data_IF_310960158060
#
_entry.id   IF_310960158060
#
_cell.length_a   1.000
_cell.length_b   1.000
_cell.length_c   1.000
_cell.angle_alpha   90.00
_cell.angle_beta   90.00
_cell.angle_gamma   90.00
#
_symmetry.space_group_name_H-M   'P 1'
#
loop_
_entity.id
_entity.type
_entity.pdbx_description
1 polymer ?
#
# COMPACT_ATOMS: atom_id res chain seq x y z
N UNK A 1 -0.48 17.80 -13.34
CA UNK A 1 -1.47 17.85 -11.95
C UNK A 1 -2.25 15.93 -11.79
N UNK A 2 -1.61 15.57 -11.17
CA UNK A 2 -1.77 14.18 -10.41
C UNK A 2 -2.81 13.94 -8.91
N UNK A 3 -2.99 12.87 -8.44
CA UNK A 3 -3.51 12.25 -7.19
C UNK A 3 -2.68 12.65 -6.12
N UNK A 4 -1.24 13.10 -6.04
CA UNK A 4 -0.19 13.32 -5.18
C UNK A 4 -0.73 14.57 -4.68
N UNK A 5 -0.96 15.58 -5.64
CA UNK A 5 -1.36 17.19 -5.51
C UNK A 5 -2.96 17.24 -4.83
N UNK A 6 -3.58 16.11 -4.88
CA UNK A 6 -4.93 16.00 -4.60
C UNK A 6 -5.54 17.40 -3.35
N UNK A 7 -4.51 17.77 -2.76
CA UNK A 7 -5.01 18.86 -1.49
C UNK A 7 -4.64 20.33 -1.59
N UNK A 8 -3.93 19.94 -3.23
CA UNK A 8 -3.08 21.83 -3.12
C UNK A 8 -3.75 22.46 -3.66
N UNK A 9 -3.82 23.54 -3.48
CA UNK A 9 -4.70 24.78 -4.52
C UNK A 9 -4.01 24.69 -5.60
N UNK A 10 -4.95 24.60 -6.90
CA UNK A 10 -4.42 24.60 -8.24
C UNK A 10 -4.99 25.83 -8.50
N UNK A 11 -3.79 25.78 -9.63
CA UNK A 11 -3.69 28.02 -10.11
C UNK A 11 -2.28 28.03 -10.88
N UNK A 12 -2.29 29.40 -11.20
CA UNK A 12 -0.69 30.06 -11.73
C UNK A 12 -0.68 31.72 -11.06
N UNK A 13 0.95 31.65 -11.25
CA UNK A 13 1.55 32.83 -10.86
C UNK A 13 1.48 33.87 -12.19
N UNK A 14 1.07 35.32 -11.87
CA UNK A 14 1.22 36.22 -12.70
C UNK A 14 2.72 36.99 -11.98
N UNK A 15 3.48 36.96 -13.02
CA UNK A 15 4.80 37.85 -11.96
C UNK A 15 5.34 39.44 -12.86
N UNK A 16 5.36 40.66 -12.24
CA UNK A 16 5.62 41.21 -12.63
C UNK A 16 7.45 41.87 -12.16
N UNK A 17 7.84 41.94 -13.66
CA UNK A 17 9.79 41.64 -13.02
C UNK A 17 10.33 43.52 -13.96
N UNK A 18 10.36 44.28 -12.70
CA UNK A 18 11.28 45.79 -13.07
C UNK A 18 12.59 45.17 -12.60
N UNK A 19 13.37 46.77 -12.88
CA UNK A 19 14.93 46.88 -12.00
C UNK A 19 14.81 47.02 -10.70
N UNK A 20 12.96 47.25 -10.02
CA UNK A 20 13.39 47.74 -9.06
C UNK A 20 12.74 46.19 -7.84
N UNK A 21 12.46 44.93 -8.46
CA UNK A 21 12.01 44.12 -7.94
C UNK A 21 11.70 43.29 -8.67
N UNK A 22 10.54 42.16 -7.66
CA UNK A 22 9.82 41.27 -8.36
C UNK A 22 8.40 41.31 -7.61
N UNK A 23 7.33 41.48 -8.09
CA UNK A 23 5.85 41.29 -7.65
C UNK A 23 5.36 39.81 -8.19
N UNK A 24 4.59 39.62 -7.30
CA UNK A 24 3.76 38.35 -7.53
C UNK A 24 2.56 37.45 -7.16
N UNK A 25 1.73 37.38 -7.68
CA UNK A 25 -0.12 36.98 -7.83
C UNK A 25 0.14 35.98 -7.48
N UNK A 26 -0.27 34.73 -6.90
CA UNK A 26 -0.81 33.49 -7.15
C UNK A 26 -2.75 34.01 -7.48
N UNK A 27 -3.20 33.03 -8.43
CA UNK A 27 -4.47 32.79 -9.08
C UNK A 27 -5.06 31.70 -9.31
N UNK A 28 -5.80 31.32 -8.03
CA UNK A 28 -6.59 29.77 -8.29
C UNK A 28 -7.94 29.71 -8.71
N UNK A 29 -8.52 29.55 -9.80
CA UNK A 29 -9.64 28.98 -10.30
C UNK A 29 -10.12 29.80 -11.20
N UNK A 30 -8.85 31.05 -11.75
CA UNK A 30 -9.54 31.77 -12.90
C UNK A 30 -10.02 31.33 -13.98
N UNK A 31 -11.50 31.82 -14.46
CA UNK A 31 -12.42 31.32 -15.34
C UNK A 31 -12.33 30.51 -15.57
N UNK A 32 -12.17 29.21 -15.00
CA UNK A 32 -12.39 27.60 -14.61
C UNK A 32 -12.09 27.05 -13.55
N UNK A 33 -12.87 26.39 -12.27
CA UNK A 33 -12.08 25.64 -11.67
C UNK A 33 -11.54 24.65 -11.87
N UNK A 34 -10.41 24.25 -11.61
CA UNK A 34 -9.33 22.79 -11.86
C UNK A 34 -10.26 21.62 -11.55
N UNK A 35 -10.46 20.73 -12.31
CA UNK A 35 -11.14 19.56 -11.89
C UNK A 35 -10.55 18.79 -10.93
N UNK A 36 -11.64 18.44 -9.92
CA UNK A 36 -11.02 17.87 -8.31
C UNK A 36 -10.45 16.51 -8.91
N UNK A 37 -9.29 15.81 -7.92
CA UNK A 37 -8.96 14.97 -7.85
C UNK A 37 -9.14 14.29 -6.52
N UNK A 38 -9.99 13.14 -7.28
CA UNK A 38 -10.85 12.46 -5.23
C UNK A 38 -10.01 11.32 -4.92
N UNK A 39 -9.42 11.20 -4.50
CA UNK A 39 -8.99 9.85 -3.74
C UNK A 39 -10.30 9.30 -2.82
N UNK A 40 -10.65 8.01 -2.87
CA UNK A 40 -11.76 7.09 -2.10
C UNK A 40 -11.23 6.16 -1.55
N UNK A 41 -10.24 5.83 -0.38
CA UNK A 41 -9.78 4.95 0.26
C UNK A 41 -11.43 4.27 1.10
N UNK A 42 -10.98 2.68 1.26
CA UNK A 42 -12.29 2.49 1.75
C UNK A 42 -11.30 0.88 2.56
N UNK A 43 -11.55 0.72 3.79
CA UNK A 43 -11.41 -0.61 4.32
C UNK A 43 -12.32 -1.48 4.43
N UNK A 44 -12.12 -2.86 3.50
CA UNK A 44 -13.25 -3.87 3.42
C UNK A 44 -12.69 -4.99 4.32
N UNK A 45 -11.69 -4.98 4.88
CA UNK A 45 -11.09 -6.56 5.10
C UNK A 45 -12.20 -7.00 6.39
N UNK A 46 -13.05 -6.38 6.97
CA UNK A 46 -14.45 -6.97 8.07
C UNK A 46 -15.41 -6.91 7.48
N UNK A 47 -15.42 -6.70 5.92
CA UNK A 47 -16.69 -6.53 5.40
C UNK A 47 -16.98 -7.83 4.65
N UNK A 48 -18.32 -8.44 5.46
CA UNK A 48 -18.63 -9.35 4.48
C UNK A 48 -19.33 -9.48 2.93
N UNK A 49 -19.93 -8.27 2.49
CA UNK A 49 -19.53 -8.00 1.03
C UNK A 49 -18.59 -6.99 0.87
N UNK A 50 -17.56 -7.42 -0.25
CA UNK A 50 -16.45 -6.29 -0.73
C UNK A 50 -16.94 -5.54 -1.66
N UNK A 51 -17.79 -5.58 -2.29
CA UNK A 51 -18.50 -5.30 -3.80
C UNK A 51 -19.23 -3.61 -3.22
N UNK A 52 -20.38 -4.47 -2.59
CA UNK A 52 -21.12 -3.95 -1.75
C UNK A 52 -20.67 -2.52 -1.26
N UNK A 53 -19.45 -2.78 -0.18
CA UNK A 53 -18.95 -1.72 0.51
C UNK A 53 -17.80 -0.73 0.14
N UNK A 54 -17.52 -1.07 -1.19
CA UNK A 54 -16.74 -0.14 -1.88
C UNK A 54 -17.95 0.74 -2.73
N UNK A 55 -18.89 0.20 -3.00
CA UNK A 55 -19.86 0.69 -3.99
C UNK A 55 -20.38 2.24 -3.05
N UNK A 56 -20.78 1.69 -1.10
CA UNK A 56 -21.17 2.62 -0.54
C UNK A 56 -20.45 3.67 -0.06
N UNK A 57 -19.23 2.92 -0.10
CA UNK A 57 -17.67 4.60 -0.11
C UNK A 57 -17.68 5.45 -1.33
N UNK A 58 -18.08 4.79 -2.29
CA UNK A 58 -18.09 6.38 -3.28
C UNK A 58 -19.28 6.68 -3.41
N UNK A 59 -20.52 6.46 -3.13
CA UNK A 59 -22.09 7.42 -2.77
C UNK A 59 -22.10 8.03 -1.63
N UNK A 60 -21.10 7.63 -0.66
CA UNK A 60 -20.58 8.13 0.35
C UNK A 60 -19.93 9.85 0.01
N UNK A 61 -19.42 9.85 -0.86
CA UNK A 61 -18.58 10.88 -1.33
C UNK A 61 -19.62 11.89 -1.80
N UNK A 62 -21.03 11.71 -2.34
CA UNK A 62 -21.39 13.02 -2.92
C UNK A 62 -21.41 13.16 -4.36
N UNK A 63 -21.85 14.41 -4.92
CA UNK A 63 -21.03 14.40 -6.37
C UNK A 63 -19.76 14.45 -6.52
N UNK A 64 -19.35 13.52 -7.69
CA UNK A 64 -18.50 13.32 -8.24
C UNK A 64 -18.15 13.73 -9.73
N UNK A 65 -19.47 14.29 -10.02
CA UNK A 65 -19.92 14.80 -12.23
C UNK A 65 -19.07 15.21 -12.67
N UNK A 66 -17.53 16.64 -11.81
CA UNK A 66 -16.19 16.97 -12.55
C UNK A 66 -15.36 16.06 -11.79
N UNK A 67 -15.04 14.82 -11.32
CA UNK A 67 -14.27 14.38 -10.56
C UNK A 67 -13.23 13.99 -11.56
N UNK A 68 -11.93 14.00 -11.19
CA UNK A 68 -11.32 11.93 -11.81
C UNK A 68 -11.53 11.76 -10.47
N UNK A 69 -11.51 10.42 -10.24
CA UNK A 69 -11.68 9.79 -9.35
C UNK A 69 -10.80 8.51 -8.66
N UNK A 70 -10.28 8.40 -7.63
CA UNK A 70 -9.47 6.73 -7.62
C UNK A 70 -9.90 6.66 -6.40
N UNK A 71 -10.53 5.10 -6.59
CA UNK A 71 -10.57 3.90 -5.72
C UNK A 71 -9.48 3.60 -4.63
N UNK A 72 -9.10 3.34 -3.80
CA UNK A 72 -8.31 2.67 -3.25
C UNK A 72 -9.06 1.61 -2.26
N UNK A 73 -9.05 -0.27 -2.37
CA UNK A 73 -9.36 -0.60 -1.30
C UNK A 73 -8.13 -1.57 -0.87
N UNK A 74 -8.51 -1.41 0.79
CA UNK A 74 -7.90 -2.10 1.19
C UNK A 74 -8.63 -3.58 1.60
N UNK A 75 -8.19 -4.80 1.54
CA UNK A 75 -8.66 -6.05 1.47
C UNK A 75 -7.98 -7.43 1.85
N UNK A 76 -8.49 -8.46 2.53
CA UNK A 76 -7.85 -9.51 2.32
C UNK A 76 -7.66 -10.80 1.35
N UNK A 77 -6.46 -10.91 1.05
CA UNK A 77 -6.29 -11.76 -0.25
C UNK A 77 -7.31 -12.78 -0.52
N UNK A 78 -8.16 -13.17 0.43
CA UNK A 78 -9.14 -14.26 -0.23
C UNK A 78 -10.54 -13.47 -0.47
N UNK A 79 -10.67 -12.26 0.02
CA UNK A 79 -11.41 -11.41 -0.54
C UNK A 79 -11.15 -10.77 -2.43
N UNK A 80 -10.28 -11.00 -2.54
CA UNK A 80 -9.89 -10.20 -3.63
C UNK A 80 -10.59 -11.00 -4.85
N UNK A 81 -10.40 -12.40 -4.74
CA UNK A 81 -11.59 -12.61 -5.45
C UNK A 81 -13.12 -12.57 -5.73
N UNK A 82 -13.29 -12.22 -4.34
CA UNK A 82 -15.12 -11.51 -4.65
C UNK A 82 -15.13 -10.34 -4.72
N UNK A 83 -14.30 -9.08 -5.42
CA UNK A 83 -14.68 -8.01 -5.46
C UNK A 83 -14.92 -7.97 -7.08
N UNK A 84 -15.79 -7.37 -7.01
CA UNK A 84 -16.95 -7.46 -8.68
C UNK A 84 -16.18 -6.33 -9.37
N UNK A 85 -14.98 -5.86 -10.29
CA UNK A 85 -14.58 -4.54 -10.39
C UNK A 85 -15.69 -3.83 -11.30
N UNK A 86 -16.28 -4.42 -12.35
CA UNK A 86 -17.51 -4.32 -13.24
C UNK A 86 -18.41 -3.60 -12.45
N UNK A 87 -18.83 -3.85 -11.29
CA UNK A 87 -19.70 -3.07 -10.65
C UNK A 87 -19.44 -2.00 -9.87
N UNK A 88 -18.03 -1.45 -9.09
CA UNK A 88 -17.49 -0.64 -9.15
C UNK A 88 -17.56 0.25 -10.17
N UNK A 89 -16.79 0.00 -11.42
CA UNK A 89 -16.78 0.88 -12.49
C UNK A 89 -17.68 1.58 -12.77
N UNK A 90 -19.23 0.62 -13.05
CA UNK A 90 -20.71 1.20 -13.09
C UNK A 90 -21.31 2.10 -11.91
N UNK A 91 -20.31 2.32 -10.59
CA UNK A 91 -20.90 2.99 -9.52
C UNK A 91 -19.85 4.30 -9.89
N UNK A 92 -19.09 4.15 -10.49
CA UNK A 92 -18.34 5.44 -11.03
C UNK A 92 -18.50 5.93 -12.32
N UNK A 93 -19.39 5.20 -13.27
CA UNK A 93 -19.73 6.28 -14.06
C UNK A 93 -20.36 7.72 -14.59
N UNK A 94 -20.71 8.08 -13.32
CA UNK A 94 -21.26 9.71 -13.10
C UNK A 94 -20.08 10.68 -13.15
N UNK A 95 -18.80 10.06 -12.61
CA UNK A 95 -17.45 11.02 -12.76
C UNK A 95 -17.14 11.47 -13.86
N UNK A 96 -16.05 12.53 -14.14
CA UNK A 96 -15.42 12.72 -15.28
C UNK A 96 -14.99 11.95 -15.77
N UNK A 97 -13.78 11.00 -15.07
CA UNK A 97 -12.87 10.13 -15.16
C UNK A 97 -12.56 9.26 -13.75
N UNK A 98 -12.75 7.78 -14.41
CA UNK A 98 -12.14 6.80 -13.43
C UNK A 98 -10.68 6.44 -13.47
N UNK A 99 -9.87 6.91 -12.98
CA UNK A 99 -8.50 6.90 -12.82
C UNK A 99 -7.76 5.45 -11.98
N UNK A 100 -9.40 4.74 -11.93
CA UNK A 100 -8.67 3.55 -11.51
C UNK A 100 -9.18 2.81 -10.05
N UNK A 101 -8.86 1.18 -10.11
CA UNK A 101 -9.13 0.27 -8.83
C UNK A 101 -7.88 0.03 -8.22
N UNK A 102 -7.22 0.68 -7.19
CA UNK A 102 -5.56 0.32 -6.55
C UNK A 102 -6.50 -0.61 -5.43
N UNK A 103 -5.86 -1.97 -5.80
CA UNK A 103 -6.24 -2.82 -4.88
C UNK A 103 -5.15 -2.87 -3.86
N UNK A 104 -4.85 -2.93 -2.10
CA UNK A 104 -3.92 -3.27 -1.40
C UNK A 104 -4.47 -3.80 -0.46
N UNK A 105 -4.08 -5.81 -1.17
CA UNK A 105 -4.13 -6.53 -0.46
C UNK A 105 -2.86 -7.11 0.84
N UNK A 106 -3.71 -6.90 1.95
CA UNK A 106 -3.39 -7.13 3.20
C UNK A 106 -3.13 -8.94 3.40
N UNK A 107 -1.55 -9.11 3.09
CA UNK A 107 -1.41 -10.46 3.07
C UNK A 107 -1.55 -11.51 4.66
N UNK A 108 -2.05 -12.19 5.37
CA UNK A 108 -1.05 -12.51 6.67
C UNK A 108 0.04 -12.47 6.82
N UNK A 109 0.84 -11.89 7.81
CA UNK A 109 1.97 -11.74 7.93
C UNK A 109 2.51 -13.39 8.02
N UNK A 110 3.42 -13.95 6.93
CA UNK A 110 3.99 -15.85 7.25
C UNK A 110 4.32 -15.21 8.80
N UNK A 111 4.16 -15.80 9.22
CA UNK A 111 4.93 -15.98 10.82
C UNK A 111 6.33 -16.38 10.48
N UNK A 112 7.20 -16.02 9.32
CA UNK A 112 8.77 -15.78 9.72
C UNK A 112 9.33 -16.32 11.01
N UNK A 113 9.14 -17.69 11.52
CA UNK A 113 10.21 -17.74 12.60
C UNK A 113 9.09 -17.56 13.86
N UNK A 114 8.18 -17.68 14.24
CA UNK A 114 7.53 -17.93 15.43
C UNK A 114 7.44 -16.40 16.31
N UNK A 115 7.34 -15.13 15.57
CA UNK A 115 7.41 -14.06 15.94
C UNK A 115 8.16 -12.90 17.17
N UNK A 116 9.31 -13.80 16.84
CA UNK A 116 10.56 -12.88 17.38
C UNK A 116 11.26 -12.28 15.94
N UNK A 117 11.52 -10.97 16.10
CA UNK A 117 12.52 -9.89 15.68
C UNK A 117 13.67 -10.91 14.98
N UNK A 118 13.81 -11.23 14.32
CA UNK A 118 15.28 -11.75 13.28
C UNK A 118 16.43 -11.34 13.32
N UNK A 119 16.05 -9.59 14.42
CA UNK A 119 17.39 -9.01 14.32
C UNK A 119 17.75 -9.65 15.58
N UNK A 120 17.02 -9.97 16.61
CA UNK A 120 17.67 -10.44 18.05
C UNK A 120 18.08 -12.06 18.00
N UNK A 121 18.47 -12.45 17.15
CA UNK A 121 18.71 -14.04 17.15
C UNK A 121 19.43 -14.33 16.18
N UNK A 122 20.68 -15.21 17.25
CA UNK A 122 21.78 -15.68 16.80
C UNK A 122 21.50 -16.10 15.47
N UNK A 123 22.29 -17.20 14.39
CA UNK A 123 22.35 -17.83 13.05
C UNK A 123 21.77 -19.38 13.66
N UNK A 124 22.33 -19.40 14.59
CA UNK A 124 22.67 -20.95 15.29
C UNK A 124 21.01 -21.36 15.88
N UNK A 125 20.48 -20.08 16.58
CA UNK A 125 19.00 -19.68 17.11
C UNK A 125 17.71 -20.15 15.74
N UNK A 126 17.93 -18.98 14.68
CA UNK A 126 17.50 -18.76 13.56
C UNK A 126 17.63 -20.18 12.98
N UNK A 127 18.45 -21.40 13.23
CA UNK A 127 18.58 -22.57 12.07
C UNK A 127 17.80 -23.71 13.22
N UNK A 128 17.61 -23.55 14.37
CA UNK A 128 16.21 -24.27 15.46
C UNK A 128 15.24 -24.17 15.50
N UNK A 129 14.76 -22.62 15.17
CA UNK A 129 13.95 -22.40 14.98
C UNK A 129 13.12 -23.36 13.85
N UNK A 130 13.63 -22.80 12.72
CA UNK A 130 13.66 -23.39 11.42
C UNK A 130 13.25 -24.66 11.56
N UNK A 131 13.72 -25.72 12.11
CA UNK A 131 13.53 -27.02 11.94
C UNK A 131 12.78 -27.31 13.11
N UNK A 132 12.25 -26.63 14.11
CA UNK A 132 11.19 -26.54 14.40
C UNK A 132 9.88 -26.14 14.10
N UNK A 133 9.83 -25.68 13.20
CA UNK A 133 8.85 -24.77 12.04
C UNK A 133 8.35 -26.23 11.06
N UNK A 134 9.93 -26.74 10.81
CA UNK A 134 9.64 -27.82 9.43
C UNK A 134 9.58 -29.19 10.52
N UNK A 135 9.55 -28.92 11.15
CA UNK A 135 9.10 -30.16 11.84
C UNK A 135 10.53 -31.44 11.78
N UNK A 136 11.11 -31.20 11.46
CA UNK A 136 12.56 -32.02 11.21
C UNK A 136 13.03 -33.27 12.93
N UNK A 137 13.30 -34.19 12.54
CA UNK A 137 13.56 -35.52 13.93
C UNK A 137 14.37 -34.58 14.15
N UNK A 138 14.63 -35.17 15.55
CA UNK A 138 14.91 -33.94 16.72
C UNK A 138 16.52 -34.54 16.51
N UNK A 139 16.46 -35.82 16.45
CA UNK A 139 17.87 -36.37 16.41
C UNK A 139 18.78 -36.27 15.09
N UNK A 140 18.17 -35.64 13.47
CA UNK A 140 18.50 -35.13 12.53
C UNK A 140 19.03 -33.73 12.62
N UNK A 141 17.98 -32.89 13.39
CA UNK A 141 18.31 -31.65 14.11
C UNK A 141 19.44 -31.23 14.51
N UNK A 142 19.67 -31.99 15.64
CA UNK A 142 21.02 -32.02 16.42
C UNK A 142 22.22 -32.06 15.52
N UNK A 143 22.19 -33.13 14.71
CA UNK A 143 23.43 -33.85 13.52
C UNK A 143 23.62 -32.11 12.63
N UNK A 144 22.21 -31.59 12.16
CA UNK A 144 22.69 -30.46 11.20
C UNK A 144 23.00 -28.83 11.96
N UNK A 145 22.35 -29.54 13.06
CA UNK A 145 22.77 -27.74 13.91
C UNK A 145 24.52 -27.99 13.86
N UNK A 146 24.96 -29.04 14.28
CA UNK A 146 26.02 -29.15 14.54
C UNK A 146 27.07 -29.38 13.38
N UNK A 147 26.55 -29.70 12.64
CA UNK A 147 27.19 -29.09 10.76
C UNK A 147 27.39 -27.65 10.85
N UNK A 148 26.11 -27.06 10.95
CA UNK A 148 26.06 -26.02 10.80
C UNK A 148 26.74 -24.59 11.62
N UNK A 149 27.29 -25.54 13.12
CA UNK A 149 28.09 -24.61 13.51
C UNK A 149 29.29 -24.48 13.00
N UNK A 150 29.97 -25.60 12.87
CA UNK A 150 31.37 -25.59 12.83
C UNK A 150 31.74 -24.72 11.32
N UNK A 151 30.38 -24.57 9.93
CA UNK A 151 30.70 -24.14 8.94
C UNK A 151 30.43 -22.57 9.41
N UNK A 152 29.55 -22.35 10.64
CA UNK A 152 29.97 -20.76 10.48
C UNK A 152 31.07 -20.21 11.71
N UNK A 153 31.48 -21.24 12.68
CA UNK A 153 32.99 -20.81 13.09
C UNK A 153 33.30 -20.48 11.66
N UNK A 154 33.72 -21.40 10.69
CA UNK A 154 34.64 -21.63 9.84
C UNK A 154 34.55 -20.32 8.74
N UNK A 155 33.80 -20.10 8.64
CA UNK A 155 33.31 -18.68 8.25
C UNK A 155 33.64 -17.22 8.57
N UNK A 156 33.53 -17.52 10.05
CA UNK A 156 34.34 -16.11 10.62
C UNK A 156 35.76 -15.50 10.83
N UNK A 157 36.35 -17.38 10.77
CA UNK A 157 37.93 -17.40 10.62
C UNK A 157 38.41 -16.98 9.95
N UNK A 158 37.68 -17.07 8.51
CA UNK A 158 38.22 -16.79 7.22
C UNK A 158 38.03 -15.14 6.50
N UNK A 159 36.60 -14.68 7.14
CA UNK A 159 36.73 -13.20 7.31
C UNK A 159 37.47 -12.37 7.97
N UNK A 160 38.23 -12.73 8.44
CA UNK A 160 39.37 -11.85 9.81
C UNK A 160 40.53 -11.92 8.85
#
# INVERSE_FOLDING_TARGET
IDFGEEHEPKGFVIADITDAGTTWQFLSGYKRQPRRFVTIECDVCERPDTTAAVIEAIEARGDLSEAVVRVVVKLRQEQEAMLVEREIVRALEGCYFAGGLNKNVVRPERQRLGGVSVESLTPVELLARYFELKQVDPGRARLLQQHAEALIIAADSTAR
#
